data_IF_961612771889
#
_entry.id   IF_961612771889
#
_cell.length_a   1.000
_cell.length_b   1.000
_cell.length_c   1.000
_cell.angle_alpha   90.00
_cell.angle_beta   90.00
_cell.angle_gamma   90.00
#
_symmetry.space_group_name_H-M   'P 1'
#
loop_
_entity.id
_entity.type
_entity.pdbx_description
1 polymer ?
#
# COMPACT_ATOMS: atom_id res chain seq x y z
N UNK A 1 -4.93 13.03 -6.49
CA UNK A 1 -4.76 12.15 -4.77
C UNK A 1 -5.45 11.37 -4.30
N UNK A 2 -6.54 11.76 -4.06
CA UNK A 2 -7.47 10.75 -3.14
C UNK A 2 -8.10 9.24 -3.71
N UNK A 3 -8.35 9.43 -5.03
CA UNK A 3 -8.29 8.37 -6.24
C UNK A 3 -7.35 7.09 -5.48
N UNK A 4 -5.82 7.93 -5.89
CA UNK A 4 -4.91 7.04 -6.09
C UNK A 4 -4.74 5.95 -4.64
N UNK A 5 -4.97 7.08 -3.64
CA UNK A 5 -5.08 6.83 -2.23
C UNK A 5 -6.07 6.01 -1.95
N UNK A 6 -7.13 6.10 -2.48
CA UNK A 6 -8.32 4.94 -2.28
C UNK A 6 -8.09 3.73 -3.04
N UNK A 7 -7.76 3.73 -4.05
CA UNK A 7 -7.35 2.30 -4.65
C UNK A 7 -6.66 1.65 -4.06
N UNK A 8 -5.21 2.06 -3.77
CA UNK A 8 -4.58 1.28 -2.85
C UNK A 8 -5.25 0.73 -1.55
N UNK A 9 -5.84 1.57 -0.59
CA UNK A 9 -6.36 1.32 0.43
C UNK A 9 -7.24 0.22 0.03
N UNK A 10 -8.16 0.30 -1.38
CA UNK A 10 -9.25 -1.22 -1.43
C UNK A 10 -8.02 -2.22 -1.79
N UNK A 11 -7.20 -2.11 -2.54
CA UNK A 11 -6.04 -3.03 -3.21
C UNK A 11 -6.04 -3.57 -1.40
N UNK A 12 -5.24 -3.21 -0.68
CA UNK A 12 -4.58 -3.26 0.87
C UNK A 12 -5.79 -4.21 1.69
N UNK A 13 -6.89 -3.40 1.56
CA UNK A 13 -8.40 -4.57 1.79
C UNK A 13 -8.54 -5.50 1.45
N UNK A 14 -8.35 -5.91 0.23
CA UNK A 14 -8.38 -7.30 -0.23
C UNK A 14 -7.48 -8.30 -0.06
N UNK A 15 -6.29 -7.86 0.02
CA UNK A 15 -5.10 -8.46 0.82
C UNK A 15 -5.56 -9.00 1.97
N UNK A 16 -5.88 -8.19 2.82
CA UNK A 16 -6.46 -8.67 3.84
C UNK A 16 -7.81 -9.54 4.03
N UNK A 17 -8.58 -9.60 2.72
CA UNK A 17 -9.75 -10.24 2.64
C UNK A 17 -9.43 -12.11 2.31
N UNK A 18 -8.28 -11.67 1.50
CA UNK A 18 -7.55 -13.17 0.50
C UNK A 18 -7.03 -13.57 1.36
N UNK A 19 -6.29 -12.92 2.67
CA UNK A 19 -5.29 -14.20 4.03
C UNK A 19 -6.27 -15.05 4.49
N UNK A 20 -7.65 -14.34 4.98
CA UNK A 20 -8.84 -14.89 5.49
C UNK A 20 -9.34 -16.18 4.81
N UNK A 21 -9.52 -16.28 3.53
CA UNK A 21 -9.71 -17.10 2.90
C UNK A 21 -8.51 -18.45 2.47
N UNK A 22 -7.43 -17.55 2.78
CA UNK A 22 -6.59 -18.71 2.47
C UNK A 22 -6.08 -20.18 3.10
N UNK A 23 -6.74 -21.33 2.62
CA UNK A 23 -6.67 -22.71 3.39
C UNK A 23 -5.24 -23.06 3.39
N UNK A 24 -4.12 -22.63 2.70
CA UNK A 24 -2.92 -23.01 2.58
C UNK A 24 -1.50 -22.35 3.54
N UNK A 25 -2.41 -20.90 4.17
CA UNK A 25 -1.74 -20.08 5.00
C UNK A 25 -0.65 -20.87 6.20
N UNK A 26 0.79 -20.26 5.76
CA UNK A 26 1.71 -21.16 6.71
C UNK A 26 2.17 -19.85 8.18
N UNK A 27 2.17 -20.08 9.18
CA UNK A 27 2.88 -19.90 10.11
C UNK A 27 4.23 -18.87 9.93
N UNK A 28 5.01 -19.15 8.74
CA UNK A 28 5.80 -18.20 8.33
C UNK A 28 5.45 -17.34 7.97
N UNK A 29 4.37 -16.71 7.40
CA UNK A 29 3.97 -15.67 6.48
C UNK A 29 3.38 -14.64 7.47
N UNK A 30 3.24 -14.96 8.88
CA UNK A 30 2.59 -14.08 9.71
C UNK A 30 3.51 -12.28 9.76
N UNK A 31 4.55 -12.36 9.55
CA UNK A 31 5.27 -11.22 9.57
C UNK A 31 5.13 -10.50 8.48
N UNK A 32 4.36 -10.78 7.31
CA UNK A 32 4.15 -10.64 6.06
C UNK A 32 2.62 -9.70 6.14
N UNK A 33 2.16 -10.87 6.92
CA UNK A 33 0.50 -10.34 7.36
C UNK A 33 0.80 -8.90 7.65
N UNK A 34 1.34 -8.88 9.20
CA UNK A 34 1.80 -7.79 9.68
C UNK A 34 1.73 -6.31 8.93
N UNK A 35 3.12 -6.51 8.41
CA UNK A 35 3.23 -5.80 7.27
C UNK A 35 1.72 -5.15 6.29
N UNK A 36 1.35 -6.17 5.82
CA UNK A 36 0.28 -5.72 5.32
C UNK A 36 -0.82 -4.41 6.19
N UNK A 37 -0.93 -5.11 7.22
CA UNK A 37 -1.92 -4.46 7.89
C UNK A 37 -1.43 -3.42 8.53
N UNK A 38 0.11 -2.77 8.55
CA UNK A 38 1.03 -2.04 9.21
C UNK A 38 0.48 -0.62 7.95
N UNK A 39 0.82 -1.02 6.53
CA UNK A 39 0.96 -0.64 5.40
C UNK A 39 -0.91 0.36 5.08
N UNK A 40 -1.85 -0.70 5.56
CA UNK A 40 -3.22 -0.39 5.30
C UNK A 40 -3.32 0.44 6.62
N UNK A 41 -3.15 0.76 7.73
CA UNK A 41 -2.90 1.39 8.99
C UNK A 41 -2.59 2.62 8.60
N UNK A 42 -1.45 3.24 7.73
CA UNK A 42 -0.75 3.83 7.20
C UNK A 42 -1.67 5.02 6.25
N UNK A 43 -1.52 3.98 5.25
CA UNK A 43 -2.91 4.91 4.06
C UNK A 43 -4.13 5.21 4.46
N UNK A 44 -5.03 4.70 5.60
CA UNK A 44 -5.58 5.04 6.19
C UNK A 44 -5.65 6.13 7.07
N UNK A 45 -4.60 6.19 8.01
CA UNK A 45 -4.19 7.25 8.43
C UNK A 45 -4.09 8.65 7.18
N UNK A 46 -2.90 8.24 6.56
CA UNK A 46 -3.01 9.18 5.25
C UNK A 46 -4.03 9.93 4.69
N UNK A 47 -5.23 9.24 4.46
CA UNK A 47 -6.39 9.82 4.15
C UNK A 47 -7.55 10.87 4.72
N UNK A 48 -6.94 10.23 5.91
CA UNK A 48 -7.78 11.25 7.40
C UNK A 48 -7.11 11.90 7.24
N UNK A 49 -5.70 12.30 7.32
CA UNK A 49 -5.26 13.85 7.54
C UNK A 49 -5.08 14.95 6.25
N UNK A 50 -5.62 14.32 5.46
CA UNK A 50 -5.23 15.08 3.91
C UNK A 50 -6.03 16.47 4.70
N UNK A 51 -6.04 17.61 4.11
CA UNK A 51 -4.63 18.01 3.18
C UNK A 51 -3.08 18.08 3.55
N UNK A 52 -2.13 17.62 2.98
CA UNK A 52 -0.70 17.29 4.24
C UNK A 52 0.22 18.20 3.24
N UNK A 53 1.31 18.61 3.56
CA UNK A 53 2.48 18.93 2.73
C UNK A 53 2.90 17.47 2.27
N UNK A 54 3.66 18.37 0.55
CA UNK A 54 4.81 17.09 0.20
C UNK A 54 5.56 16.18 1.29
N UNK A 55 6.29 16.70 1.87
CA UNK A 55 7.26 15.88 2.72
C UNK A 55 6.47 14.97 3.50
N UNK A 56 5.29 15.16 4.19
CA UNK A 56 4.96 14.64 5.22
C UNK A 56 4.06 13.50 4.28
N UNK A 57 3.44 13.55 3.60
CA UNK A 57 2.66 12.91 1.95
C UNK A 57 4.01 11.68 1.85
N UNK A 58 4.75 12.31 1.43
CA UNK A 58 5.46 11.56 0.98
C UNK A 58 6.37 10.69 1.66
N UNK A 59 6.90 10.81 2.79
CA UNK A 59 7.14 10.28 4.37
C UNK A 59 6.19 9.09 4.50
N UNK A 60 5.11 9.33 4.27
CA UNK A 60 4.05 8.14 5.08
C UNK A 60 3.47 7.27 4.22
N UNK A 61 3.35 7.92 2.94
CA UNK A 61 3.58 6.97 1.78
C UNK A 61 4.53 5.51 1.28
N UNK A 62 5.98 6.58 1.32
CA UNK A 62 7.14 5.22 1.03
C UNK A 62 6.98 4.34 2.75
N UNK A 63 6.97 5.14 3.46
CA UNK A 63 6.74 4.03 4.32
C UNK A 63 5.71 2.40 4.31
N UNK A 64 4.31 3.47 4.39
CA UNK A 64 3.53 2.11 3.80
C UNK A 64 3.96 1.44 2.35
N UNK A 65 4.61 1.93 1.64
CA UNK A 65 5.19 1.07 0.51
C UNK A 65 6.38 0.00 0.81
N UNK A 66 6.88 0.75 1.70
CA UNK A 66 8.20 -0.12 2.54
C UNK A 66 7.71 -1.68 3.10
N UNK A 67 6.81 -1.20 3.96
CA UNK A 67 6.16 -2.56 4.25
C UNK A 67 5.49 -3.54 3.58
N UNK A 68 5.11 -3.39 2.52
CA UNK A 68 5.01 -3.96 1.50
C UNK A 68 5.71 -4.82 0.82
N UNK A 69 6.67 -3.84 0.45
CA UNK A 69 7.81 -4.44 -0.22
C UNK A 69 8.73 -5.26 0.76
N UNK A 70 8.79 -5.27 1.93
CA UNK A 70 9.72 -6.49 3.04
C UNK A 70 8.44 -7.35 3.42
N UNK A 71 6.94 -7.22 3.12
CA UNK A 71 6.49 -8.27 3.44
C UNK A 71 6.15 -9.38 1.78
N UNK A 72 6.47 -8.81 0.60
CA UNK A 72 6.66 -9.64 -0.63
C UNK A 72 7.79 -10.07 -0.69
N UNK A 73 9.57 -9.68 0.01
CA UNK A 73 10.60 -10.16 -0.14
C UNK A 73 10.42 -11.20 1.03
N UNK A 74 9.65 -11.13 2.40
CA UNK A 74 9.66 -12.28 2.66
C UNK A 74 9.08 -13.39 3.07
N UNK A 75 7.92 -13.29 1.61
CA UNK A 75 6.85 -14.24 1.49
C UNK A 75 7.08 -15.47 1.36
N UNK A 76 7.02 -16.59 1.89
CA UNK A 76 7.16 -17.43 1.23
C UNK A 76 6.54 -18.66 -0.04
N UNK A 77 5.69 -18.31 -0.53
CA UNK A 77 4.77 -19.13 -1.18
C UNK A 77 5.02 -17.89 -2.79
N UNK A 78 5.73 -17.85 -3.33
CA UNK A 78 5.32 -17.57 -5.06
C UNK A 78 4.25 -17.10 -5.82
N UNK A 79 3.95 -18.53 -5.51
CA UNK A 79 2.71 -18.88 -6.31
C UNK A 79 1.33 -18.92 -5.72
N UNK A 80 1.17 -18.25 -4.75
CA UNK A 80 -0.61 -18.13 -4.45
C UNK A 80 -0.75 -17.17 -4.73
N UNK A 81 -2.33 -17.11 -4.62
CA UNK A 81 -2.88 -16.11 -5.08
C UNK A 81 -2.70 -14.31 -4.63
N UNK A 82 -2.35 -14.88 -3.21
CA UNK A 82 -1.84 -14.06 -2.27
C UNK A 82 -0.65 -12.92 -2.77
N UNK A 83 0.00 -14.26 -3.09
CA UNK A 83 1.60 -12.67 -3.62
C UNK A 83 1.60 -12.41 -4.85
N UNK A 84 0.76 -12.59 -5.78
CA UNK A 84 -0.10 -12.09 -6.49
C UNK A 84 -0.43 -10.79 -6.57
N UNK A 85 -1.24 -10.66 -5.57
CA UNK A 85 -2.05 -8.99 -4.87
C UNK A 85 -1.03 -8.60 -3.88
N UNK A 86 -0.10 -9.03 -3.46
CA UNK A 86 1.24 -8.25 -2.94
C UNK A 86 1.80 -7.87 -3.76
N UNK A 87 2.48 -8.45 -4.49
CA UNK A 87 3.27 -8.05 -5.79
C UNK A 87 2.33 -6.70 -6.54
N UNK A 88 1.11 -7.08 -6.93
CA UNK A 88 0.16 -5.54 -7.31
C UNK A 88 -0.13 -4.55 -6.18
N UNK A 89 -0.14 -4.76 -5.13
CA UNK A 89 0.39 -3.39 -4.42
C UNK A 89 1.52 -3.19 -4.23
N UNK A 90 2.24 -3.47 -4.31
CA UNK A 90 3.99 -3.16 -4.21
C UNK A 90 3.96 -2.06 -5.53
N UNK A 91 3.37 -2.73 -6.66
CA UNK A 91 4.12 -1.92 -7.85
C UNK A 91 3.01 -0.82 -8.00
N UNK A 92 1.96 -0.83 -7.08
CA UNK A 92 0.65 0.38 -7.08
C UNK A 92 1.30 1.62 -6.56
N UNK A 93 2.18 1.57 -5.27
CA UNK A 93 2.75 2.01 -4.73
C UNK A 93 4.31 2.65 -5.44
N UNK A 94 4.51 2.06 -5.89
CA UNK A 94 5.66 2.67 -7.18
C UNK A 94 5.16 3.51 -8.40
N UNK A 95 3.80 3.09 -8.47
CA UNK A 95 3.03 3.83 -9.87
C UNK A 95 2.69 4.80 -9.78
N UNK A 96 1.63 5.30 -8.57
CA UNK A 96 1.15 6.03 -8.10
C UNK A 96 1.70 7.14 -7.02
N UNK A 97 2.98 6.95 -6.99
CA UNK A 97 3.47 8.28 -6.38
C UNK A 97 3.85 9.43 -7.18
N UNK A 98 4.31 8.90 -8.68
CA UNK A 98 4.27 10.13 -9.87
C UNK A 98 2.65 10.86 -9.94
N UNK A 99 1.64 9.76 -10.21
CA UNK A 99 0.12 10.53 -10.30
C UNK A 99 0.20 11.43 -9.38
N UNK A 100 0.47 11.09 -7.95
CA UNK A 100 -0.16 12.29 -6.67
C UNK A 100 0.89 13.14 -7.16
N UNK A 101 2.24 13.04 -7.05
CA UNK A 101 3.09 14.34 -7.25
C UNK A 101 2.56 15.15 -8.28
N UNK A 102 2.53 14.60 -9.77
CA UNK A 102 1.47 15.72 -10.92
C UNK A 102 0.46 16.19 -10.83
N UNK A 103 -0.20 15.76 -9.61
CA UNK A 103 -1.39 16.47 -9.17
C UNK A 103 -1.57 17.38 -8.31
N UNK A 104 -0.30 17.21 -7.48
CA UNK A 104 0.27 18.80 -6.58
C UNK A 104 0.83 19.82 -7.17
N UNK A 105 1.56 19.38 -7.97
CA UNK A 105 2.50 20.14 -9.32
C UNK A 105 1.28 21.16 -9.86
N UNK A 106 0.58 20.77 -10.88
CA UNK A 106 -1.09 21.72 -11.19
C UNK A 106 -1.33 22.36 -10.45
N UNK A 107 -1.86 22.18 -8.76
CA UNK A 107 -3.12 22.67 -7.99
C UNK A 107 -1.56 24.13 -7.67
N UNK A 108 -0.59 23.87 -7.36
CA UNK A 108 0.54 25.08 -7.17
C UNK A 108 0.35 26.07 -8.42
N UNK A 109 0.39 25.46 -9.38
CA UNK A 109 0.40 26.84 -10.93
C UNK A 109 -0.99 26.81 -10.98
N UNK A 110 -1.85 26.43 -10.54
CA UNK A 110 -3.56 27.29 -10.98
C UNK A 110 -3.65 28.54 -9.77
N UNK A 111 -3.10 28.43 -8.78
CA UNK A 111 -3.38 29.06 -7.43
C UNK A 111 -2.31 30.45 -7.57
#
# INVERSE_FOLDING_TARGET
>A
MLTAIAHIQHTLEHLVQVRYDDKEWDDKDVDVDFAVDLALSHIRLLRAELPLDRSTFENKWFMAGAAVNLGAQAFSRPSSLYYRWLTAAQRQFEVLVDLVAFVDEEACHAA
#
